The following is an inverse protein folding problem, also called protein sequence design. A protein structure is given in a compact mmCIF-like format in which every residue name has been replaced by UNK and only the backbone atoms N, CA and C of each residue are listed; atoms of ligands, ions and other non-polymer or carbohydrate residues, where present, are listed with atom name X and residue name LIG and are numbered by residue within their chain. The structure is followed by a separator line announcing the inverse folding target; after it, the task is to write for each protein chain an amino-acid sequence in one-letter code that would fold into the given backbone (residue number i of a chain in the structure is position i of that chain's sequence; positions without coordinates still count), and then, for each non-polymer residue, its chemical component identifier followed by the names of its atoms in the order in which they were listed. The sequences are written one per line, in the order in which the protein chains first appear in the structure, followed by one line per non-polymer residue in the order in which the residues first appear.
data_IF_585791458342
#
_entry.id   IF_585791458342
#
_cell.length_a   1.000
_cell.length_b   1.000
_cell.length_c   1.000
_cell.angle_alpha   90.00
_cell.angle_beta   90.00
_cell.angle_gamma   90.00
#
_symmetry.space_group_name_H-M   'P 1'
#
loop_
_entity.id
_entity.type
_entity.pdbx_description
1 polymer ?
#
# COMPACT_ATOMS: atom_id res chain seq x y z
N UNK A 1 -1.53 18.90 17.72
CA UNK A 1 -0.60 17.55 16.59
C UNK A 1 -0.46 16.63 17.47
N UNK A 2 -0.97 15.43 17.44
CA UNK A 2 -1.07 14.00 18.13
C UNK A 2 0.31 13.65 17.12
N UNK A 3 1.70 13.52 18.10
CA UNK A 3 2.88 12.92 17.48
C UNK A 3 2.49 11.26 17.33
N UNK A 4 2.16 10.64 16.29
CA UNK A 4 2.21 9.41 15.87
C UNK A 4 3.59 8.84 16.35
N UNK A 5 3.76 7.76 16.70
CA UNK A 5 5.06 7.37 16.73
C UNK A 5 5.56 6.78 15.92
N UNK A 6 6.90 6.93 15.10
CA UNK A 6 7.42 6.73 14.02
C UNK A 6 7.11 5.22 14.01
N UNK A 7 6.93 4.27 15.15
CA UNK A 7 6.45 2.83 14.75
C UNK A 7 5.28 2.49 14.60
N UNK A 8 4.24 3.79 14.75
CA UNK A 8 3.09 3.07 14.68
C UNK A 8 2.45 3.14 13.32
N UNK A 9 1.67 1.22 13.10
CA UNK A 9 1.51 1.05 11.85
C UNK A 9 2.83 0.41 11.26
N UNK A 10 3.69 -0.07 12.06
CA UNK A 10 4.58 -1.45 11.47
C UNK A 10 4.04 -2.56 12.49
N UNK A 11 3.38 -3.15 11.54
CA UNK A 11 3.30 -4.85 11.77
C UNK A 11 2.97 -5.77 9.90
N UNK A 12 2.94 -6.90 10.69
CA UNK A 12 2.37 -8.07 9.62
C UNK A 12 1.69 -9.05 10.38
N UNK A 13 0.36 -8.81 10.21
CA UNK A 13 -0.25 -9.71 10.37
C UNK A 13 -0.76 -10.95 9.45
N UNK A 14 -0.76 -12.08 9.26
CA UNK A 14 -0.99 -12.53 8.67
C UNK A 14 -1.66 -14.16 9.59
N UNK A 15 -2.59 -14.60 8.79
CA UNK A 15 -3.83 -15.33 9.02
C UNK A 15 -4.02 -16.27 7.68
N UNK A 16 -4.74 -17.54 7.64
CA UNK A 16 -4.85 -18.39 6.66
C UNK A 16 -6.15 -17.44 5.99
N UNK A 17 -6.64 -16.58 5.95
CA UNK A 17 -7.36 -15.90 4.81
C UNK A 17 -6.69 -14.82 4.47
N UNK A 18 -5.90 -14.18 4.80
CA UNK A 18 -5.35 -12.83 4.07
C UNK A 18 -4.00 -12.31 5.34
N UNK A 19 -3.07 -11.84 4.40
CA UNK A 19 -1.88 -10.97 4.72
C UNK A 19 -2.68 -9.27 5.55
N UNK A 20 -2.78 -8.91 6.57
CA UNK A 20 -2.34 -7.38 6.97
C UNK A 20 -1.11 -6.82 6.82
N UNK A 21 -0.78 -5.62 6.46
CA UNK A 21 0.64 -5.37 6.79
C UNK A 21 0.78 -3.32 6.59
N UNK A 22 1.04 -3.30 7.64
CA UNK A 22 1.15 -1.70 8.44
C UNK A 22 1.36 -0.90 7.21
N UNK A 23 1.02 0.21 6.72
CA UNK A 23 1.52 0.95 5.85
C UNK A 23 3.05 2.09 6.26
N UNK A 24 3.57 2.17 6.92
CA UNK A 24 4.71 2.81 7.32
C UNK A 24 5.82 1.44 7.24
N UNK A 25 6.29 0.43 6.35
CA UNK A 25 6.92 -0.05 6.00
C UNK A 25 7.46 0.70 5.09
N UNK A 26 8.50 0.62 4.82
CA UNK A 26 9.30 0.99 3.43
C UNK A 26 9.15 -0.41 2.44
N UNK A 27 9.58 -0.26 1.07
CA UNK A 27 9.56 -1.56 0.54
C UNK A 27 10.57 -2.73 0.93
N UNK A 28 12.02 -2.03 1.38
CA UNK A 28 12.97 -3.01 1.42
C UNK A 28 12.56 -3.25 2.63
N UNK A 29 12.03 -2.80 3.39
CA UNK A 29 11.44 -3.80 5.01
C UNK A 29 10.51 -4.76 4.29
N UNK A 30 9.21 -4.68 3.84
CA UNK A 30 8.58 -5.71 3.43
C UNK A 30 9.59 -6.99 2.50
N UNK A 31 10.37 -6.41 1.83
CA UNK A 31 11.19 -7.33 1.12
C UNK A 31 12.08 -8.39 1.80
N UNK A 32 12.36 -7.66 3.11
CA UNK A 32 13.01 -8.59 4.03
C UNK A 32 12.44 -9.11 5.40
N UNK A 33 10.87 -9.11 5.44
CA UNK A 33 10.01 -9.31 6.66
C UNK A 33 9.55 -10.52 6.40
N UNK A 34 10.04 -11.20 7.39
CA UNK A 34 9.43 -13.05 7.36
C UNK A 34 8.04 -13.74 7.32
N UNK A 35 7.73 -12.35 7.87
CA UNK A 35 6.22 -12.54 8.23
C UNK A 35 5.27 -12.07 6.38
N UNK A 36 6.00 -11.56 5.67
CA UNK A 36 5.42 -10.81 4.59
C UNK A 36 5.76 -12.09 3.42
N UNK A 37 4.16 -12.64 2.61
CA UNK A 37 4.55 -13.46 2.05
C UNK A 37 5.51 -13.54 0.67
N UNK A 38 6.66 -14.63 0.56
CA UNK A 38 7.36 -14.42 -0.91
C UNK A 38 6.41 -13.77 -2.29
N UNK A 39 5.73 -14.59 -2.52
CA UNK A 39 4.64 -14.16 -3.58
C UNK A 39 4.34 -12.20 -3.81
N UNK A 40 3.96 -12.25 -2.92
CA UNK A 40 3.92 -10.57 -2.26
C UNK A 40 5.10 -9.85 -3.04
N UNK A 41 6.05 -10.51 -2.04
CA UNK A 41 7.29 -9.48 -2.37
C UNK A 41 8.18 -9.90 -3.31
N UNK A 42 7.78 -11.07 -4.05
CA UNK A 42 8.17 -10.77 -5.62
C UNK A 42 7.41 -9.95 -6.71
N UNK A 43 5.77 -9.63 -6.74
CA UNK A 43 5.12 -9.08 -7.09
C UNK A 43 5.27 -7.90 -6.89
N UNK A 44 5.83 -7.07 -5.64
CA UNK A 44 6.63 -6.01 -5.48
C UNK A 44 8.13 -5.39 -6.54
N UNK A 45 8.26 -6.35 -6.43
CA UNK A 45 9.91 -6.25 -6.86
C UNK A 45 9.74 -6.31 -8.44
N UNK A 46 9.03 -7.13 -9.04
CA UNK A 46 8.47 -7.18 -10.54
C UNK A 46 7.17 -6.12 -11.26
N UNK A 47 6.77 -6.07 -10.61
CA UNK A 47 5.50 -5.02 -10.95
C UNK A 47 5.47 -3.21 -10.55
N UNK A 48 6.26 -3.77 -9.31
CA UNK A 48 5.88 -2.65 -8.15
C UNK A 48 7.44 -1.40 -8.49
N UNK A 49 8.25 -2.17 -7.56
CA UNK A 49 9.43 -1.54 -7.93
C UNK A 49 10.24 -1.26 -9.25
N UNK A 50 9.91 -2.11 -10.64
CA UNK A 50 10.00 -1.84 -11.74
C UNK A 50 10.06 -0.59 -12.63
N UNK A 51 8.26 -0.69 -12.20
CA UNK A 51 7.66 0.19 -13.01
C UNK A 51 7.76 2.08 -11.94
N UNK A 52 8.13 1.59 -10.97
CA UNK A 52 8.51 2.97 -10.30
C UNK A 52 9.85 3.50 -10.74
N UNK A 53 10.92 2.94 -10.97
CA UNK A 53 11.97 3.40 -11.71
C UNK A 53 11.71 3.37 -13.50
N UNK A 54 10.73 2.88 -13.90
CA UNK A 54 10.19 2.80 -15.47
C UNK A 54 9.68 4.50 -15.68
N UNK A 55 8.78 4.80 -14.41
CA UNK A 55 7.97 6.26 -14.29
C UNK A 55 9.38 7.43 -14.05
N UNK A 56 10.00 6.87 -13.38
CA UNK A 56 11.17 8.08 -12.56
C UNK A 56 12.53 7.26 -12.65
N UNK A 57 13.16 7.52 -14.05
CA UNK A 57 14.20 6.58 -13.88
C UNK A 57 15.30 7.53 -12.99
N UNK A 58 15.01 8.72 -12.04
CA UNK A 58 16.38 9.27 -11.36
C UNK A 58 15.55 8.98 -9.95
N UNK A 59 14.63 8.09 -9.47
CA UNK A 59 14.81 7.09 -8.63
C UNK A 59 15.72 6.20 -8.16
N UNK A 60 17.00 6.86 -7.37
CA UNK A 60 17.77 6.04 -6.88
C UNK A 60 17.73 4.81 -6.19
N UNK A 61 16.34 5.07 -5.26
CA UNK A 61 16.56 3.95 -4.13
C UNK A 61 14.76 3.72 -4.38
N UNK A 62 14.06 3.39 -5.26
CA UNK A 62 12.89 3.16 -4.88
C UNK A 62 12.37 2.27 -3.98
N UNK A 63 13.47 1.26 -3.05
CA UNK A 63 12.97 0.41 -1.99
C UNK A 63 13.27 1.24 -0.96
N UNK A 64 13.45 2.37 -1.07
CA UNK A 64 13.43 3.24 0.17
C UNK A 64 11.90 3.87 0.65
N UNK A 65 11.11 4.07 -0.32
CA UNK A 65 10.17 4.24 -0.15
C UNK A 65 8.98 3.59 0.27
N UNK A 66 8.50 4.53 1.55
CA UNK A 66 7.54 4.33 2.32
C UNK A 66 5.79 3.62 1.59
N UNK A 67 5.27 2.64 1.95
CA UNK A 67 4.20 2.29 1.46
C UNK A 67 3.34 3.00 1.10
N UNK A 68 2.87 3.75 2.43
CA UNK A 68 1.44 4.47 2.68
C UNK A 68 2.13 6.03 1.58
N UNK A 69 3.77 6.81 1.28
CA UNK A 69 3.32 7.53 0.71
C UNK A 69 3.28 7.59 -1.09
N UNK A 70 3.55 6.03 -1.73
CA UNK A 70 3.43 5.59 -2.75
C UNK A 70 2.08 5.30 -2.83
N UNK A 71 1.24 4.87 -2.00
CA UNK A 71 0.21 4.73 -2.73
C UNK A 71 -0.90 5.76 -2.77
N UNK A 72 -0.68 6.63 -1.86
CA UNK A 72 -1.28 8.52 -1.95
C UNK A 72 -0.68 9.00 -3.62
N UNK A 73 0.16 8.31 -4.00
CA UNK A 73 0.61 9.21 -5.32
C UNK A 73 0.41 8.06 -6.65
N UNK A 74 0.03 7.15 -6.11
CA UNK A 74 -0.34 6.47 -7.19
C UNK A 74 -1.57 7.22 -8.57
N UNK A 75 -1.39 6.80 -9.66
CA UNK A 75 -2.38 7.46 -10.60
C UNK A 75 -3.32 6.06 -10.78
N UNK A 76 -4.09 6.63 -12.12
CA UNK A 76 -5.10 4.95 -12.85
C UNK A 76 -4.46 4.39 -13.92
N UNK A 77 -3.25 5.06 -14.00
CA UNK A 77 -2.63 4.63 -15.80
C UNK A 77 -1.45 3.99 -16.14
N UNK A 78 -0.97 3.69 -14.69
CA UNK A 78 -0.03 3.05 -14.94
C UNK A 78 -0.08 1.04 -14.23
N UNK A 79 0.86 0.41 -14.55
CA UNK A 79 0.98 -0.96 -14.12
C UNK A 79 0.86 -1.40 -12.97
N UNK A 80 1.24 -0.52 -11.76
CA UNK A 80 1.12 -0.80 -10.48
C UNK A 80 -0.41 -0.03 -10.09
N UNK A 81 -1.16 0.59 -10.65
CA UNK A 81 -2.16 0.43 -10.30
C UNK A 81 -3.18 -0.66 -10.80
N UNK A 82 -2.86 -0.85 -12.03
CA UNK A 82 -3.53 -2.23 -12.17
C UNK A 82 -2.56 -3.54 -11.58
N UNK A 83 -2.05 -3.47 -11.01
CA UNK A 83 -1.40 -4.33 -10.03
C UNK A 83 -2.02 -4.34 -8.56
N UNK A 84 -1.94 -3.97 -7.59
CA UNK A 84 -2.41 -3.52 -6.56
C UNK A 84 -4.35 -3.60 -7.02
N UNK A 85 -4.73 -3.22 -8.05
CA UNK A 85 -6.66 -3.46 -8.59
C UNK A 85 -6.61 -5.04 -8.71
N UNK A 86 -5.62 -5.74 -9.26
CA UNK A 86 -5.50 -7.18 -9.73
C UNK A 86 -5.48 -8.00 -8.43
N UNK A 87 -4.59 -7.66 -7.55
CA UNK A 87 -4.52 -8.10 -6.39
C UNK A 87 -5.63 -7.69 -4.95
N UNK A 88 -6.61 -7.17 -5.70
CA UNK A 88 -7.94 -7.13 -4.83
C UNK A 88 -7.45 -6.30 -3.48
N UNK A 89 -6.47 -5.44 -3.48
CA UNK A 89 -5.91 -4.99 -2.43
C UNK A 89 -7.48 -3.96 -2.06
N UNK A 90 -7.16 -3.82 -0.44
CA UNK A 90 -7.98 -3.23 0.62
C UNK A 90 -7.29 -2.53 1.27
N UNK A 91 -7.47 -1.07 1.63
CA UNK A 91 -7.07 0.05 2.26
C UNK A 91 -7.52 0.24 3.26
N UNK A 92 -6.90 0.57 4.67
CA UNK A 92 -7.65 1.26 5.44
C UNK A 92 -7.26 2.19 6.09
N UNK A 93 -7.56 3.65 5.92
CA UNK A 93 -6.93 4.87 6.50
C UNK A 93 -8.20 5.61 7.32
N UNK A 94 -7.17 6.85 7.64
CA UNK A 94 -8.37 7.68 8.24
C UNK A 94 -7.79 9.03 7.61
N UNK A 95 -8.96 9.65 7.17
CA UNK A 95 -9.55 10.69 6.82
C UNK A 95 -10.10 12.10 7.14
N UNK A 96 -10.28 13.39 7.08
CA UNK A 96 -11.20 14.54 7.51
C UNK A 96 -12.33 14.03 7.45
N UNK A 97 -13.28 14.16 8.28
CA UNK A 97 -14.96 13.80 8.37
C UNK A 97 -15.62 14.90 9.13
N UNK A 98 -16.11 16.43 8.76
CA UNK A 98 -16.49 17.26 9.85
C UNK A 98 -15.22 17.66 10.75
N UNK A 99 -15.70 17.92 11.80
CA UNK A 99 -14.83 17.93 12.64
C UNK A 99 -13.94 17.03 13.08
N UNK A 100 -13.62 15.88 12.89
CA UNK A 100 -13.04 14.44 13.64
C UNK A 100 -12.56 14.12 11.91
N UNK A 101 -11.90 12.92 12.54
CA UNK A 101 -11.23 12.05 11.43
C UNK A 101 -11.77 10.64 11.63
N UNK A 102 -12.19 10.00 10.70
CA UNK A 102 -13.19 8.60 10.21
C UNK A 102 -12.85 7.61 9.85
N UNK A 103 -12.45 6.27 10.02
CA UNK A 103 -11.82 5.35 9.81
C UNK A 103 -12.36 4.95 8.27
N UNK A 104 -12.09 4.33 7.77
CA UNK A 104 -12.40 3.57 5.84
C UNK A 104 -11.98 2.90 6.02
N UNK A 105 -12.55 1.65 5.29
CA UNK A 105 -11.48 0.77 4.94
C UNK A 105 -12.23 0.50 2.85
N UNK A 106 -11.52 0.74 1.97
CA UNK A 106 -11.79 0.33 1.15
C UNK A 106 -11.51 -0.21 0.04
N UNK A 107 -11.72 -0.82 -0.86
CA UNK A 107 -11.10 -1.60 -2.52
C UNK A 107 -10.34 -0.45 -2.39
N UNK A 108 -9.08 -0.73 -3.37
CA UNK A 108 -7.73 0.08 -3.89
C UNK A 108 -8.26 0.82 -4.51
N UNK A 109 -9.27 0.36 -5.73
CA UNK A 109 -9.81 0.89 -6.82
C UNK A 109 -10.46 2.33 -6.74
N UNK A 110 -11.70 2.54 -5.80
CA UNK A 110 -12.50 3.33 -4.32
C UNK A 110 -11.26 3.72 -3.43
N UNK A 111 -10.24 3.53 -3.18
CA UNK A 111 -9.57 4.49 -2.49
C UNK A 111 -8.77 5.57 -3.26
N UNK A 112 -8.43 4.84 -4.41
CA UNK A 112 -7.32 5.74 -5.49
C UNK A 112 -8.68 7.22 -5.97
N UNK A 113 -9.98 6.81 -6.01
CA UNK A 113 -11.03 7.59 -6.33
C UNK A 113 -10.96 8.50 -5.19
N UNK A 114 -11.04 8.01 -4.03
CA UNK A 114 -11.22 9.33 -2.52
C UNK A 114 -10.04 10.20 -2.89
N UNK A 115 -8.83 9.79 -2.95
CA UNK A 115 -7.96 10.27 -2.69
C UNK A 115 -7.45 11.37 -3.67
N UNK A 116 -8.09 11.20 -5.19
CA UNK A 116 -8.24 12.31 -6.03
C UNK A 116 -9.43 13.26 -5.78
N UNK A 117 -10.51 12.44 -5.14
CA UNK A 117 -11.81 13.92 -4.61
C UNK A 117 -11.03 14.85 -3.90
N UNK A 118 -10.27 14.24 -3.08
CA UNK A 118 -9.94 15.23 -1.29
C UNK A 118 -8.70 15.19 -1.57
N UNK A 119 -7.80 15.23 -2.32
CA UNK A 119 -6.48 15.06 -1.70
C UNK A 119 -6.01 14.06 -0.88
N UNK A 120 -4.65 14.17 -0.96
CA UNK A 120 -3.73 13.63 -0.33
C UNK A 120 -2.98 13.77 1.35
N UNK A 121 -3.27 15.00 1.58
CA UNK A 121 -2.23 15.53 2.55
C UNK A 121 -2.56 15.10 3.88
N UNK A 122 -4.00 15.02 3.83
CA UNK A 122 -4.76 14.82 5.58
C UNK A 122 -5.22 13.12 5.99
N UNK A 123 -4.73 12.29 4.58
CA UNK A 123 -4.65 11.29 4.94
C UNK A 123 -3.61 10.45 5.64
N UNK A 124 -4.16 9.43 6.52
CA UNK A 124 -3.65 8.40 7.44
C UNK A 124 -3.39 6.96 6.72
N UNK A 125 -2.87 6.01 5.74
CA UNK A 125 -3.01 5.11 5.82
C UNK A 125 -2.48 4.36 7.30
N UNK A 126 -3.20 3.52 7.75
CA UNK A 126 -3.10 2.21 8.66
C UNK A 126 -2.46 0.91 8.19
N UNK A 127 -3.03 0.25 7.27
CA UNK A 127 -2.48 -1.01 6.69
C UNK A 127 -3.23 -1.29 5.51
N UNK A 128 -2.50 -1.96 4.88
CA UNK A 128 -3.27 -2.63 3.26
C UNK A 128 -3.21 -3.95 3.92
N UNK A 129 -4.24 -4.77 3.42
CA UNK A 129 -4.92 -6.06 3.28
C UNK A 129 -5.27 -6.77 2.11
N UNK A 130 -4.25 -8.04 1.86
CA UNK A 130 -4.46 -9.05 0.80
C UNK A 130 -5.15 -10.21 1.33
N UNK A 131 -5.78 -10.63 0.14
CA UNK A 131 -6.59 -11.90 0.62
C UNK A 131 -5.51 -12.81 0.00
N UNK A 132 -5.36 -14.02 0.93
CA UNK A 132 -4.40 -15.31 0.55
C UNK A 132 -4.56 -16.07 -0.51
N UNK A 133 -6.16 -15.39 -0.87
CA UNK A 133 -6.69 -16.28 -2.23
C UNK A 133 -6.67 -15.56 -3.57
N UNK A 134 -6.44 -14.36 -3.51
CA UNK A 134 -6.13 -13.05 -4.49
C UNK A 134 -4.93 -13.40 -4.94
N UNK A 135 -3.67 -13.19 -3.49
CA UNK A 135 -2.40 -13.38 -3.84
C UNK A 135 -1.85 -14.18 -4.52
N UNK A 136 -2.63 -16.02 -4.17
CA UNK A 136 -2.20 -17.22 -4.85
C UNK A 136 -2.46 -17.22 -6.22
N UNK A 137 -3.98 -16.27 -6.62
CA UNK A 137 -4.45 -16.38 -7.98
C UNK A 137 -3.86 -15.18 -9.03
N UNK A 138 -3.05 -14.34 -8.79
CA UNK A 138 -2.36 -13.56 -9.14
C UNK A 138 -1.25 -14.45 -9.79
N UNK A 139 -1.72 -14.50 -11.59
CA UNK A 139 -0.11 -14.83 -12.57
C UNK A 139 0.91 -13.93 -12.25
N UNK A 140 1.83 -14.74 -12.18
CA UNK A 140 3.14 -13.63 -12.47
C UNK A 140 3.81 -13.95 -13.85
#
# INVERSE_FOLDING_TARGET
MNDMNKDDFKYVIADFSSTQIGARYSYEELLMHERVPFKFQSILRIYILREMKTLDPSLEFPEKVVLQDHLLQIKPDNLVYETYKRLKLKVRFAAPYKDAYKLYNYKFDKFIDYVEEHGADDITIQEINISNLALMSFSI
#
